data_IF_707574338039
#
_entry.id   IF_707574338039
#
_cell.length_a   1.000
_cell.length_b   1.000
_cell.length_c   1.000
_cell.angle_alpha   90.00
_cell.angle_beta   90.00
_cell.angle_gamma   90.00
#
_symmetry.space_group_name_H-M   'P 1'
#
loop_
_entity.id
_entity.type
_entity.pdbx_description
1 polymer ?
#
# COMPACT_ATOMS: atom_id res chain seq x y z
N UNK A 1 -23.13 7.93 -15.99
CA UNK A 1 -23.71 6.41 -15.47
C UNK A 1 -23.03 5.32 -16.19
N UNK A 2 -22.44 5.16 -17.45
CA UNK A 2 -21.23 4.60 -18.67
C UNK A 2 -20.76 4.35 -17.99
N UNK A 3 -19.98 4.94 -17.17
CA UNK A 3 -17.95 5.27 -17.10
C UNK A 3 -18.01 4.25 -15.85
N UNK A 4 -18.98 4.46 -14.72
CA UNK A 4 -19.15 3.15 -13.46
C UNK A 4 -19.28 1.99 -14.04
N UNK A 5 -19.92 1.50 -15.58
CA UNK A 5 -20.31 0.22 -15.68
C UNK A 5 -18.86 -0.46 -16.63
N UNK A 6 -18.04 1.08 -17.53
CA UNK A 6 -16.97 0.56 -17.65
C UNK A 6 -16.09 0.17 -16.94
N UNK A 7 -15.84 1.05 -15.64
CA UNK A 7 -14.91 0.58 -14.47
C UNK A 7 -15.06 -0.83 -14.25
N UNK A 8 -16.39 -1.08 -13.82
CA UNK A 8 -16.46 -2.55 -13.01
C UNK A 8 -16.74 -3.90 -14.12
N UNK A 9 -16.41 -3.57 -15.51
CA UNK A 9 -16.56 -4.45 -16.93
C UNK A 9 -15.21 -4.43 -15.99
N UNK A 10 -13.87 -3.42 -16.39
CA UNK A 10 -12.74 -3.47 -16.09
C UNK A 10 -12.40 -4.74 -15.29
N UNK A 11 -12.73 -4.30 -13.97
CA UNK A 11 -12.14 -4.70 -13.03
C UNK A 11 -12.78 -6.14 -12.90
N UNK A 12 -14.28 -6.49 -13.44
CA UNK A 12 -14.21 -8.11 -13.39
C UNK A 12 -13.41 -8.79 -14.98
N UNK A 13 -12.75 -8.20 -15.86
CA UNK A 13 -12.08 -8.99 -16.58
C UNK A 13 -10.42 -8.69 -15.83
N UNK A 14 -10.27 -7.77 -15.31
CA UNK A 14 -8.96 -8.04 -14.74
C UNK A 14 -8.92 -9.20 -13.35
N UNK A 15 -10.53 -9.49 -12.51
CA UNK A 15 -10.34 -10.21 -12.27
C UNK A 15 -10.00 -11.53 -12.74
N UNK A 16 -10.71 -11.71 -13.82
CA UNK A 16 -10.77 -13.34 -14.90
C UNK A 16 -9.37 -13.60 -14.75
N UNK A 17 -8.56 -12.49 -15.55
CA UNK A 17 -6.65 -12.43 -15.75
C UNK A 17 -6.31 -12.79 -14.89
N UNK A 18 -6.15 -12.47 -13.37
CA UNK A 18 -5.88 -12.89 -12.38
C UNK A 18 -5.58 -14.12 -11.63
N UNK A 19 -6.88 -14.55 -11.93
CA UNK A 19 -7.35 -15.93 -12.12
C UNK A 19 -6.96 -16.95 -12.81
N UNK A 20 -6.30 -16.38 -14.19
CA UNK A 20 -6.37 -17.44 -15.52
C UNK A 20 -4.50 -17.42 -15.08
N UNK A 21 -3.84 -16.66 -14.72
CA UNK A 21 -2.97 -16.38 -14.50
C UNK A 21 -2.63 -17.30 -12.95
N UNK A 22 -2.82 -17.17 -11.62
CA UNK A 22 -2.85 -17.94 -10.88
C UNK A 22 -2.95 -19.85 -11.14
N UNK A 23 -4.07 -20.04 -12.39
CA UNK A 23 -4.10 -21.52 -12.45
C UNK A 23 -3.36 -22.02 -13.46
N UNK A 24 -2.53 -20.79 -14.71
CA UNK A 24 -1.55 -21.30 -15.16
C UNK A 24 -0.11 -21.15 -14.35
N UNK A 25 -0.02 -20.65 -13.45
CA UNK A 25 1.53 -20.57 -13.16
C UNK A 25 1.11 -21.36 -11.12
N UNK A 26 0.55 -21.92 -10.98
CA UNK A 26 -0.06 -21.44 -9.44
C UNK A 26 1.22 -21.85 -8.57
N UNK A 27 2.52 -22.91 -9.12
CA UNK A 27 3.54 -23.04 -8.28
C UNK A 27 4.45 -21.42 -8.35
N UNK A 28 4.24 -21.00 -8.86
CA UNK A 28 5.35 -19.44 -8.97
C UNK A 28 4.56 -18.49 -8.06
N UNK A 29 2.80 -18.35 -8.52
CA UNK A 29 2.07 -17.47 -7.37
C UNK A 29 2.24 -17.59 -6.34
N UNK A 30 2.27 -19.29 -5.55
CA UNK A 30 2.39 -20.00 -4.54
C UNK A 30 3.74 -19.23 -3.62
N UNK A 31 4.35 -19.54 -4.55
CA UNK A 31 5.58 -19.02 -4.07
C UNK A 31 6.00 -17.37 -3.78
N UNK A 32 5.17 -16.76 -4.46
CA UNK A 32 5.02 -15.09 -4.82
C UNK A 32 4.14 -15.04 -2.85
N UNK A 33 3.65 -15.72 -2.96
CA UNK A 33 2.75 -15.36 -1.70
C UNK A 33 3.01 -15.69 -0.83
N UNK A 34 4.14 -17.00 -0.41
CA UNK A 34 5.04 -17.65 0.49
C UNK A 34 5.51 -16.26 1.03
N UNK A 35 7.01 -15.76 0.18
CA UNK A 35 7.61 -14.46 -0.17
C UNK A 35 6.91 -13.44 0.26
N UNK A 36 5.88 -13.17 0.05
CA UNK A 36 5.50 -11.80 0.62
C UNK A 36 5.14 -12.01 1.98
N UNK A 37 4.32 -13.39 2.35
CA UNK A 37 4.00 -13.10 3.71
C UNK A 37 5.35 -13.87 4.50
N UNK A 38 6.18 -13.99 3.83
CA UNK A 38 7.53 -14.30 5.20
C UNK A 38 8.11 -12.79 5.16
N UNK A 39 8.26 -12.33 4.31
CA UNK A 39 9.08 -10.70 3.93
C UNK A 39 8.54 -9.82 5.43
N UNK A 40 6.51 -9.79 5.36
CA UNK A 40 5.84 -8.73 6.10
C UNK A 40 6.08 -9.35 7.55
N UNK A 41 6.17 -11.18 7.83
CA UNK A 41 6.35 -11.13 9.23
C UNK A 41 7.71 -11.25 9.51
N UNK A 42 8.98 -11.27 8.81
CA UNK A 42 10.04 -10.84 9.58
C UNK A 42 10.30 -9.51 9.54
N UNK A 43 9.76 -8.65 8.87
CA UNK A 43 9.56 -6.59 9.21
C UNK A 43 8.99 -6.49 10.36
N UNK A 44 7.59 -7.19 10.50
CA UNK A 44 6.94 -7.05 12.02
C UNK A 44 7.97 -7.81 13.17
N UNK A 45 7.89 -8.93 12.72
CA UNK A 45 8.65 -9.42 14.17
C UNK A 45 10.24 -8.46 14.89
N UNK A 46 10.71 -8.32 13.79
CA UNK A 46 11.68 -7.36 13.59
C UNK A 46 11.55 -6.08 14.54
N UNK A 47 10.68 -5.46 14.01
CA UNK A 47 10.04 -4.30 14.72
C UNK A 47 9.22 -4.90 16.14
N UNK A 48 9.16 -5.65 16.14
CA UNK A 48 8.09 -6.01 17.58
C UNK A 48 9.10 -6.45 18.99
N UNK A 49 10.58 -7.25 18.08
CA UNK A 49 11.71 -7.57 19.30
C UNK A 49 12.33 -6.79 19.41
N UNK A 50 12.43 -5.39 18.49
CA UNK A 50 12.99 -4.21 18.94
C UNK A 50 12.64 -3.68 20.13
N UNK A 51 11.19 -3.46 20.31
CA UNK A 51 9.96 -3.01 20.66
C UNK A 51 10.05 -3.20 21.83
N UNK A 52 10.14 -5.12 22.45
CA UNK A 52 10.12 -5.46 23.35
C UNK A 52 11.51 -5.23 24.25
N UNK A 53 12.62 -5.58 23.36
CA UNK A 53 13.77 -5.19 24.38
C UNK A 53 14.17 -3.62 24.74
N UNK A 54 13.82 -2.59 24.25
CA UNK A 54 13.36 -1.32 24.53
C UNK A 54 12.51 -0.66 25.55
N UNK A 55 11.52 -1.52 25.34
CA UNK A 55 10.27 -1.53 26.57
C UNK A 55 9.76 -0.37 26.37
N UNK A 56 8.97 -0.77 24.58
CA UNK A 56 8.77 0.83 23.53
C UNK A 56 9.54 0.97 22.54
N UNK A 57 8.79 1.75 22.03
CA UNK A 57 9.10 2.38 20.72
C UNK A 57 8.69 3.57 20.34
N UNK A 58 9.46 4.67 20.26
CA UNK A 58 8.69 6.36 19.57
C UNK A 58 7.75 6.52 20.41
N UNK A 59 7.88 6.30 21.94
CA UNK A 59 6.47 6.35 22.58
C UNK A 59 5.47 5.84 23.07
N UNK A 60 5.10 4.47 21.91
CA UNK A 60 4.41 3.66 21.91
C UNK A 60 4.12 2.68 22.46
N UNK A 61 3.97 2.27 23.26
CA UNK A 61 3.35 0.83 23.89
C UNK A 61 3.50 -0.11 22.55
N UNK A 62 4.06 -1.33 23.15
CA UNK A 62 3.83 -2.62 22.13
C UNK A 62 2.88 -2.89 21.26
N UNK A 63 1.81 -3.06 22.44
CA UNK A 63 0.44 -3.00 21.50
C UNK A 63 -0.30 -2.29 20.76
N UNK A 64 0.55 -0.94 20.84
CA UNK A 64 0.44 0.40 19.86
C UNK A 64 1.22 0.13 18.50
N UNK A 65 2.60 0.05 18.67
CA UNK A 65 3.22 -0.26 17.62
C UNK A 65 3.02 -1.83 16.96
N UNK A 66 2.02 -3.11 17.42
CA UNK A 66 1.77 -4.05 16.76
C UNK A 66 0.26 -3.44 15.66
N UNK A 67 -0.37 -2.45 16.51
CA UNK A 67 -1.55 -1.83 15.69
C UNK A 67 -0.80 -1.15 14.93
N UNK A 68 -0.47 -0.47 14.64
CA UNK A 68 0.61 0.75 13.66
C UNK A 68 0.99 -0.21 12.42
N UNK A 69 1.75 -1.44 12.99
CA UNK A 69 2.55 -2.18 12.12
C UNK A 69 0.76 -3.00 11.47
N UNK A 70 0.01 -3.09 11.93
CA UNK A 70 -0.90 -4.00 11.15
C UNK A 70 -1.62 -3.04 10.66
N UNK A 71 -1.63 -1.89 10.83
CA UNK A 71 -2.68 -1.18 9.84
C UNK A 71 -1.64 -0.63 8.78
N UNK A 72 -0.49 -0.69 9.06
CA UNK A 72 0.38 -0.36 7.92
C UNK A 72 0.17 -1.64 6.71
N UNK A 73 0.37 -2.72 7.04
CA UNK A 73 0.11 -4.20 6.38
C UNK A 73 -0.68 -3.90 5.51
N UNK A 74 -2.12 -3.53 6.07
CA UNK A 74 -3.56 -3.50 5.99
C UNK A 74 -2.97 -2.39 4.52
N UNK A 75 -3.06 -0.92 4.98
CA UNK A 75 -2.71 -0.48 3.90
C UNK A 75 -1.86 -0.81 2.65
N UNK A 76 -1.22 -1.30 3.21
CA UNK A 76 0.11 -1.64 1.93
C UNK A 76 -1.07 -3.01 0.76
N UNK A 77 -1.63 -4.00 1.79
CA UNK A 77 -2.56 -4.86 1.20
C UNK A 77 -3.43 -4.30 0.66
N UNK A 78 -4.38 -3.06 0.30
CA UNK A 78 -5.01 -2.72 -0.58
C UNK A 78 -4.39 -1.91 -1.64
N UNK A 79 -3.45 -1.25 -1.33
CA UNK A 79 -2.61 -1.07 -2.28
C UNK A 79 -2.24 -1.75 -3.31
N UNK A 80 -1.67 -3.12 -2.86
CA UNK A 80 -1.04 -3.88 -4.01
C UNK A 80 -2.18 -4.64 -4.52
N UNK A 81 -3.45 -4.79 -3.75
CA UNK A 81 -4.40 -5.56 -4.23
C UNK A 81 -4.95 -4.17 -5.58
N UNK A 82 -5.57 -3.23 -5.51
CA UNK A 82 -6.12 -2.46 -6.40
C UNK A 82 -5.41 -1.78 -7.49
N UNK A 83 -3.45 -1.18 -6.52
CA UNK A 83 -3.27 -0.30 -7.51
C UNK A 83 -1.38 -0.64 -7.98
N UNK A 84 -1.14 -1.82 -7.35
CA UNK A 84 0.20 -2.41 -7.85
C UNK A 84 0.46 -2.36 -9.06
N UNK A 85 -0.75 -2.95 -9.96
CA UNK A 85 -0.58 -3.35 -11.52
C UNK A 85 0.11 -2.54 -12.11
N UNK A 86 0.68 -2.55 -13.58
CA UNK A 86 1.61 -1.81 -14.16
C UNK A 86 1.31 -0.03 -14.17
N UNK A 87 0.46 0.30 -14.15
CA UNK A 87 0.06 1.84 -14.59
C UNK A 87 -0.38 2.62 -13.50
N UNK A 88 -1.20 2.71 -12.45
CA UNK A 88 -1.02 4.12 -11.65
C UNK A 88 0.02 4.31 -10.64
N UNK A 89 0.72 2.92 -10.16
CA UNK A 89 1.96 3.07 -9.29
C UNK A 89 3.13 3.57 -9.61
N UNK A 90 3.15 2.98 -10.89
CA UNK A 90 4.26 2.93 -12.14
C UNK A 90 4.43 3.36 -13.45
N UNK A 91 3.33 4.44 -13.52
CA UNK A 91 3.34 5.63 -15.02
C UNK A 91 4.56 5.91 -15.53
N UNK A 92 5.70 5.79 -14.29
CA UNK A 92 6.78 6.14 -14.75
C UNK A 92 7.49 4.92 -15.93
N UNK A 93 7.08 3.80 -15.67
CA UNK A 93 7.14 2.88 -16.76
C UNK A 93 6.68 2.90 -17.73
N UNK A 94 5.57 3.09 -18.29
CA UNK A 94 4.72 3.71 -18.86
C UNK A 94 5.48 4.29 -20.10
N UNK A 95 5.62 5.81 -19.31
CA UNK A 95 6.33 6.96 -19.98
C UNK A 95 7.66 6.95 -20.23
N UNK A 96 8.23 5.88 -19.61
CA UNK A 96 9.95 5.62 -19.98
C UNK A 96 9.89 4.69 -21.14
N UNK A 97 9.28 3.93 -21.41
CA UNK A 97 9.02 2.68 -22.38
C UNK A 97 8.03 3.00 -23.24
N UNK A 98 7.71 4.67 -23.72
CA UNK A 98 6.84 5.37 -24.61
C UNK A 98 5.89 4.61 -25.12
N UNK A 99 5.30 3.76 -23.94
CA UNK A 99 3.49 3.33 -24.08
C UNK A 99 2.83 3.94 -23.69
N UNK A 100 2.76 4.94 -23.49
CA UNK A 100 1.61 5.71 -22.92
C UNK A 100 0.91 6.21 -24.25
N UNK A 101 0.94 6.52 -25.58
CA UNK A 101 0.17 7.07 -26.58
C UNK A 101 -0.78 5.61 -27.03
N UNK A 102 0.13 4.32 -26.77
CA UNK A 102 -0.81 2.77 -26.94
C UNK A 102 -1.75 3.12 -25.85
N UNK A 103 -1.40 3.08 -24.73
CA UNK A 103 -2.69 3.62 -23.80
C UNK A 103 -3.80 4.94 -23.91
N UNK A 104 -3.32 5.99 -24.84
CA UNK A 104 -4.03 6.94 -24.80
C UNK A 104 -4.99 6.62 -26.48
N UNK A 105 -5.17 5.65 -27.39
CA UNK A 105 -5.64 5.29 -27.96
C UNK A 105 -6.46 4.61 -27.75
N UNK A 106 -6.44 3.47 -26.89
CA UNK A 106 -7.61 2.69 -26.53
C UNK A 106 -9.35 3.44 -26.72
N UNK A 107 -10.24 2.48 -26.62
CA UNK A 107 -11.45 3.34 -26.40
C UNK A 107 -12.12 2.88 -25.54
N UNK A 108 -11.41 3.48 -24.02
CA UNK A 108 -11.86 3.27 -22.83
C UNK A 108 -11.11 4.72 -21.89
N UNK A 109 -11.54 6.04 -21.41
CA UNK A 109 -11.28 6.60 -20.98
C UNK A 109 -10.00 6.03 -20.19
N UNK A 110 -8.88 7.01 -20.13
CA UNK A 110 -7.60 6.59 -19.61
C UNK A 110 -7.44 6.41 -17.95
N UNK A 111 -8.27 7.57 -16.96
CA UNK A 111 -8.31 7.15 -15.80
C UNK A 111 -9.08 5.78 -15.46
N UNK A 112 -9.98 5.21 -15.97
CA UNK A 112 -10.51 4.13 -15.61
C UNK A 112 -9.62 3.14 -16.27
N UNK A 113 -8.72 2.85 -16.89
CA UNK A 113 -7.75 1.59 -17.19
C UNK A 113 -7.04 1.68 -16.32
N UNK A 114 -6.21 3.28 -16.19
CA UNK A 114 -4.94 3.63 -15.24
C UNK A 114 -5.94 3.16 -13.81
N UNK A 115 -6.69 3.00 -13.37
CA UNK A 115 -7.54 2.29 -11.94
C UNK A 115 -7.70 0.95 -12.12
N UNK A 116 -8.15 0.39 -13.25
CA UNK A 116 -8.15 -1.13 -13.24
C UNK A 116 -7.11 -1.47 -14.03
N UNK A 117 -6.06 -1.44 -14.13
CA UNK A 117 -5.05 -1.90 -14.71
C UNK A 117 -4.42 -2.67 -13.76
N UNK A 118 -4.12 -3.84 -13.77
CA UNK A 118 -3.32 -4.77 -12.06
C UNK A 118 -3.72 -4.59 -11.25
N UNK A 119 -5.66 -4.33 -11.44
CA UNK A 119 -6.36 -4.94 -10.12
C UNK A 119 -6.12 -6.88 -10.55
N UNK A 120 -5.60 -7.16 -9.04
CA UNK A 120 -5.25 -8.10 -8.68
C UNK A 120 -5.60 -9.13 -7.04
N UNK A 121 -6.28 -9.64 -7.31
CA UNK A 121 -7.48 -9.98 -6.20
C UNK A 121 -6.93 -11.22 -4.72
N UNK A 122 -6.63 -12.26 -6.70
CA UNK A 122 -5.89 -13.39 -5.95
C UNK A 122 -4.49 -13.09 -5.22
N UNK A 123 -3.31 -12.61 -6.01
CA UNK A 123 -2.24 -12.65 -6.49
C UNK A 123 -2.21 -11.42 -5.30
N UNK A 124 -2.51 -10.47 -5.14
CA UNK A 124 -2.08 -9.33 -4.31
C UNK A 124 -3.25 -9.69 -3.10
N UNK A 125 -3.76 -10.63 -2.46
CA UNK A 125 -4.44 -10.36 -1.34
C UNK A 125 -3.51 -10.92 -0.17
N UNK A 126 -2.60 -11.27 -0.05
CA UNK A 126 -1.63 -12.34 0.71
C UNK A 126 -1.40 -11.08 2.15
N UNK A 127 -0.88 -10.16 1.53
CA UNK A 127 -0.57 -8.72 2.23
C UNK A 127 -1.76 -8.37 3.07
N UNK A 128 -2.88 -8.13 2.55
CA UNK A 128 -3.90 -7.73 2.57
C UNK A 128 -4.66 -9.07 3.90
N UNK A 129 -4.50 -10.12 3.82
CA UNK A 129 -5.13 -10.88 5.04
C UNK A 129 -4.22 -11.02 5.97
N UNK A 130 -2.65 -10.88 5.91
CA UNK A 130 -1.99 -10.44 6.79
C UNK A 130 -2.16 -9.58 7.59
N UNK A 131 -2.57 -8.33 6.92
CA UNK A 131 -2.60 -7.23 7.16
C UNK A 131 -4.00 -7.41 8.49
N UNK A 132 -5.38 -7.42 7.72
CA UNK A 132 -6.27 -7.76 9.03
C UNK A 132 -5.78 -8.45 10.15
N UNK A 133 -5.16 -9.82 9.57
CA UNK A 133 -5.28 -10.76 10.69
C UNK A 133 -4.32 -9.89 12.28
N UNK A 134 -3.18 -9.26 11.83
CA UNK A 134 -2.63 -8.21 12.64
C UNK A 134 -3.06 -7.06 13.19
N UNK A 135 -3.72 -6.39 12.43
CA UNK A 135 -4.50 -5.77 12.95
C UNK A 135 -5.72 -6.13 13.84
N UNK A 136 -6.25 -7.24 13.64
CA UNK A 136 -7.43 -7.68 14.19
C UNK A 136 -6.52 -8.42 15.59
N UNK A 137 -5.48 -9.09 15.72
CA UNK A 137 -5.04 -9.25 17.00
C UNK A 137 -4.06 -7.94 17.57
N UNK A 138 -4.06 -6.78 17.06
CA UNK A 138 -3.39 -5.63 18.47
C UNK A 138 -4.88 -5.62 18.60
N UNK A 139 -5.58 -5.28 18.05
CA UNK A 139 -6.81 -4.44 18.62
C UNK A 139 -7.63 -5.75 19.96
N UNK A 140 -7.20 -6.97 20.00
CA UNK A 140 -7.33 -8.21 21.06
C UNK A 140 -6.23 -7.82 22.11
N UNK A 141 -5.35 -7.06 21.98
CA UNK A 141 -3.97 -6.39 23.00
C UNK A 141 -4.52 -5.08 23.68
N UNK A 142 -5.16 -4.53 22.88
CA UNK A 142 -5.51 -3.32 23.30
C UNK A 142 -6.58 -3.09 24.01
N UNK A 143 -6.75 -2.46 25.03
CA UNK A 143 -8.32 -2.26 26.08
C UNK A 143 -8.90 -1.55 25.08
N UNK A 144 -9.00 -1.50 23.73
CA UNK A 144 -10.34 -0.86 22.94
C UNK A 144 -11.39 -1.22 22.77
N UNK A 145 -12.73 -0.96 23.06
CA UNK A 145 -13.88 -1.56 22.43
C UNK A 145 -14.10 -1.55 21.42
N UNK A 146 -13.57 -2.75 19.98
CA UNK A 146 -14.04 -2.68 18.47
C UNK A 146 -15.75 -2.65 18.51
N UNK A 147 -16.09 -1.09 18.45
CA UNK A 147 -17.34 -0.74 18.37
C UNK A 147 -17.61 -0.69 16.73
N UNK A 148 -19.20 -0.67 16.25
CA UNK A 148 -18.93 -0.48 15.25
C UNK A 148 -18.83 1.00 14.42
N UNK A 149 -19.08 1.81 15.40
CA UNK A 149 -18.69 3.20 14.99
C UNK A 149 -16.85 3.32 14.45
N UNK A 150 -16.44 2.65 15.75
CA UNK A 150 -15.01 2.23 15.43
C UNK A 150 -14.16 1.68 14.37
N UNK A 151 -14.66 0.82 13.88
CA UNK A 151 -14.83 -0.26 12.59
C UNK A 151 -14.96 0.86 11.72
N UNK A 152 -16.23 1.65 11.64
CA UNK A 152 -16.15 2.68 10.40
C UNK A 152 -14.67 3.40 10.76
N UNK A 153 -14.36 4.31 11.47
CA UNK A 153 -13.08 5.02 11.61
C UNK A 153 -12.05 4.60 10.85
N UNK A 154 -12.25 3.32 11.32
CA UNK A 154 -10.78 2.32 10.44
C UNK A 154 -10.56 2.12 9.44
N UNK A 155 -12.10 1.97 8.77
CA UNK A 155 -12.21 1.87 6.99
C UNK A 155 -12.04 3.58 6.56
N UNK A 156 -12.69 4.18 7.32
CA UNK A 156 -11.99 5.67 6.15
C UNK A 156 -10.67 5.84 6.65
N UNK A 157 -10.03 5.90 7.71
CA UNK A 157 -8.62 5.69 7.50
C UNK A 157 -7.74 5.21 6.55
N UNK A 158 -8.00 4.21 6.68
CA UNK A 158 -7.08 2.86 5.57
C UNK A 158 -7.56 3.25 4.23
N UNK A 159 -8.73 3.88 4.18
CA UNK A 159 -9.26 4.37 2.23
C UNK A 159 -8.25 5.39 2.03
N UNK A 160 -8.45 6.56 2.98
CA UNK A 160 -7.51 8.08 3.22
C UNK A 160 -6.34 7.82 3.18
N UNK A 161 -5.21 6.33 3.74
CA UNK A 161 -4.45 6.50 3.82
C UNK A 161 -3.71 5.62 2.65
N UNK A 162 -4.98 4.79 1.95
CA UNK A 162 -4.41 4.27 0.76
C UNK A 162 -4.79 5.32 -0.63
N UNK A 163 -5.05 6.13 -0.55
CA UNK A 163 -5.65 7.17 -1.24
C UNK A 163 -4.15 8.37 -1.10
N UNK A 164 -3.53 8.60 0.20
CA UNK A 164 -2.62 9.46 0.24
C UNK A 164 -1.12 8.71 -0.48
N UNK A 165 -1.12 6.91 -0.01
CA UNK A 165 0.12 6.45 -0.58
C UNK A 165 0.07 6.43 -2.22
N UNK A 166 -0.83 6.33 -2.63
CA UNK A 166 -1.03 6.39 -3.87
C UNK A 166 -0.98 7.48 -4.47
N UNK A 167 -1.36 8.50 -4.12
CA UNK A 167 -1.25 10.26 -4.55
C UNK A 167 0.52 10.41 -4.42
N UNK A 168 1.11 10.03 -3.28
CA UNK A 168 2.71 10.29 -3.18
C UNK A 168 3.41 8.92 -4.61
N UNK A 169 2.82 8.44 -5.06
CA UNK A 169 3.21 7.12 -5.63
C UNK A 169 3.47 7.97 -7.23
N UNK A 170 2.24 8.35 -7.44
CA UNK A 170 1.78 9.76 -8.73
C UNK A 170 2.77 10.43 -9.22
N UNK A 171 2.73 10.63 -7.66
CA UNK A 171 3.79 12.14 -7.88
C UNK A 171 4.94 11.70 -8.32
N UNK A 172 5.29 11.15 -7.77
CA UNK A 172 7.19 10.42 -7.82
C UNK A 172 6.97 10.22 -9.43
N UNK A 173 6.13 9.10 -9.83
CA UNK A 173 6.36 9.10 -11.18
C UNK A 173 6.18 9.83 -12.45
N UNK A 174 5.41 10.92 -11.89
CA UNK A 174 5.46 12.17 -12.54
C UNK A 174 7.32 12.09 -13.22
N UNK A 175 7.97 12.56 -12.06
CA UNK A 175 8.98 12.92 -12.67
C UNK A 175 9.88 11.88 -13.61
N UNK A 176 9.13 11.05 -14.45
CA UNK A 176 9.16 10.33 -15.37
C UNK A 176 8.74 11.38 -16.80
N UNK A 177 8.77 12.50 -17.21
CA UNK A 177 8.43 13.39 -17.40
C UNK A 177 9.43 14.52 -17.75
N UNK A 178 10.23 14.48 -16.69
CA UNK A 178 11.50 14.89 -17.08
C UNK A 178 12.61 13.84 -17.05
N UNK A 179 12.74 12.85 -16.52
CA UNK A 179 13.86 11.69 -16.83
C UNK A 179 13.52 10.39 -17.27
N UNK A 180 13.05 10.48 -18.73
CA UNK A 180 12.41 9.06 -18.79
C UNK A 180 13.32 7.72 -18.70
N UNK A 181 14.61 7.76 -18.80
CA UNK A 181 15.38 6.86 -18.93
C UNK A 181 15.53 6.30 -17.65
N UNK A 182 15.55 7.06 -16.58
CA UNK A 182 15.74 6.94 -14.66
C UNK A 182 14.25 6.72 -14.18
N UNK A 183 12.94 7.03 -14.98
CA UNK A 183 11.74 7.16 -13.99
C UNK A 183 11.74 5.92 -13.53
N UNK A 184 11.70 5.16 -14.08
CA UNK A 184 11.36 3.76 -13.02
C UNK A 184 12.26 3.39 -11.96
N UNK A 185 13.81 3.69 -11.82
CA UNK A 185 14.42 3.37 -10.85
C UNK A 185 13.96 4.44 -9.95
N UNK A 186 13.61 5.78 -9.86
CA UNK A 186 13.81 7.11 -9.06
C UNK A 186 12.20 6.87 -8.25
N UNK A 187 10.95 6.45 -9.38
CA UNK A 187 9.78 5.96 -8.66
C UNK A 187 9.82 4.64 -7.66
N UNK A 188 10.78 3.73 -8.21
CA UNK A 188 10.38 2.73 -7.86
C UNK A 188 12.00 2.68 -6.13
N UNK A 189 12.62 3.46 -5.45
CA UNK A 189 13.38 3.77 -4.95
C UNK A 189 12.63 5.09 -3.99
N UNK A 190 11.85 5.91 -4.32
CA UNK A 190 10.88 6.86 -3.35
C UNK A 190 10.03 5.92 -2.74
N UNK A 191 9.44 4.82 -3.53
CA UNK A 191 8.31 3.94 -2.75
C UNK A 191 9.06 3.16 -1.79
N UNK A 192 10.28 2.46 -2.05
CA UNK A 192 11.16 2.05 -0.66
C UNK A 192 11.39 2.41 -0.07
N UNK A 193 11.51 3.74 -0.12
CA UNK A 193 11.72 5.19 1.31
C UNK A 193 10.71 5.28 1.42
N UNK A 194 9.40 5.27 0.96
CA UNK A 194 8.41 5.79 1.64
C UNK A 194 7.52 4.49 2.31
N UNK A 195 7.59 3.87 1.97
CA UNK A 195 7.68 2.19 2.40
C UNK A 195 8.07 2.13 4.06
N UNK A 196 9.41 2.38 3.99
CA UNK A 196 10.57 2.07 4.74
C UNK A 196 10.08 3.05 6.08
N UNK A 197 10.11 3.92 5.63
CA UNK A 197 9.57 5.34 6.71
C UNK A 197 8.82 5.39 7.36
N UNK A 198 7.13 4.72 6.72
CA UNK A 198 6.06 4.46 7.69
C UNK A 198 6.13 3.63 8.67
N UNK A 199 7.09 2.25 8.40
CA UNK A 199 7.07 1.77 9.24
C UNK A 199 7.73 1.97 10.82
N UNK A 200 8.21 3.53 10.65
CA UNK A 200 8.68 4.08 12.26
C UNK A 200 7.80 4.89 12.40
N UNK A 201 7.62 4.70 14.03
CA UNK A 201 6.87 5.53 14.88
C UNK A 201 7.78 6.59 15.09
N UNK A 202 6.35 8.72 14.83
CA UNK A 202 7.20 9.28 14.94
C UNK A 202 7.75 9.92 16.52
N UNK A 203 6.62 9.39 17.13
CA UNK A 203 6.80 9.83 18.51
C UNK A 203 8.15 10.63 19.08
N UNK A 204 9.30 10.02 19.11
CA UNK A 204 10.50 10.40 19.69
C UNK A 204 11.23 11.33 18.64
N UNK A 205 10.81 11.62 17.78
CA UNK A 205 11.83 12.34 16.34
C UNK A 205 11.72 13.88 17.00
N UNK A 206 12.76 14.23 16.58
CA UNK A 206 12.79 15.61 16.64
C UNK A 206 11.48 16.75 15.72
N UNK A 207 10.88 18.05 16.69
CA UNK A 207 9.91 18.17 16.06
C UNK A 207 10.10 19.03 14.88
N UNK A 208 10.88 18.96 14.06
CA UNK A 208 11.05 20.08 12.67
C UNK A 208 11.19 18.72 11.90
N UNK A 209 11.79 17.20 12.15
CA UNK A 209 11.76 15.91 11.57
C UNK A 209 10.23 15.67 11.35
N UNK A 210 9.68 15.43 12.68
CA UNK A 210 8.20 15.04 12.95
C UNK A 210 7.28 15.94 11.91
N UNK A 211 7.32 17.56 11.93
CA UNK A 211 6.89 18.32 10.65
C UNK A 211 6.74 18.00 9.23
N UNK A 212 8.47 17.38 8.74
CA UNK A 212 8.76 17.12 7.60
C UNK A 212 7.57 16.09 6.81
N UNK A 213 7.58 15.03 8.49
CA UNK A 213 6.81 13.63 7.81
C UNK A 213 5.36 14.29 7.71
N UNK A 214 5.05 14.87 8.43
CA UNK A 214 3.30 15.54 8.76
C UNK A 214 2.94 16.27 7.15
N UNK A 215 3.96 17.08 6.45
CA UNK A 215 3.55 18.24 5.38
C UNK A 215 3.95 17.57 4.00
N UNK A 216 5.39 17.40 4.49
CA UNK A 216 6.06 17.76 3.06
C UNK A 216 5.88 16.11 2.64
N UNK A 217 5.93 14.88 3.59
CA UNK A 217 6.43 13.74 2.98
C UNK A 217 5.09 13.60 4.31
N UNK A 218 4.30 12.71 3.68
CA UNK A 218 3.06 12.82 4.99
C UNK A 218 2.90 11.30 5.03
N UNK A 219 4.53 10.83 5.31
CA UNK A 219 4.41 9.15 5.87
C UNK A 219 3.67 8.94 7.31
N UNK A 220 3.44 9.98 8.07
CA UNK A 220 3.05 10.01 9.19
C UNK A 220 1.37 9.92 9.02
N UNK A 221 1.12 10.64 8.00
CA UNK A 221 -0.02 10.85 7.56
C UNK A 221 -1.15 9.55 7.31
N UNK A 222 -0.20 9.04 6.60
CA UNK A 222 -0.34 6.98 6.24
C UNK A 222 -0.88 6.43 7.39
N UNK A 223 -0.01 5.86 8.59
CA UNK A 223 0.06 4.89 9.39
C UNK A 223 0.16 5.39 10.91
N UNK A 224 1.12 6.51 10.97
CA UNK A 224 1.24 6.73 13.05
C UNK A 224 0.02 7.71 13.49
N UNK A 225 -0.19 8.93 12.34
CA UNK A 225 -1.65 9.15 12.76
C UNK A 225 -2.55 8.38 12.81
N UNK A 226 -3.66 7.59 12.43
CA UNK A 226 -4.68 6.89 12.27
C UNK A 226 -4.03 5.95 13.71
N UNK A 227 -2.86 5.25 14.36
CA UNK A 227 -2.77 4.48 15.21
C UNK A 227 -2.40 4.98 16.60
N UNK A 228 -2.49 6.77 16.61
CA UNK A 228 -2.17 7.06 17.87
C UNK A 228 -3.81 7.62 18.66
#
# INVERSE_FOLDING_TARGET
MDNLKILFRLYRQYTKMDLLWFLRDTRYCLLQIFSDTVCAFCTIAGVFLLSEKFGGFGGMNQGEILFMMGFSTLVDGIYMMFFIGNNTSMISRIIGRGQLDHVMIQPVPLWAELLAQGFSPLSGSSMLVCGIGLTAYAVRRLPLSATLPWLLLLLIYAVSSTILVLSVMVLLSCAAFYAPAAAEEIAQTGRDLFTSLKTYPLGTMNHSVKRLFLTVLPVGLACWVPSE
#
